data_IF_604952117892
#
_entry.id   IF_604952117892
#
_cell.length_a   1.000
_cell.length_b   1.000
_cell.length_c   1.000
_cell.angle_alpha   90.00
_cell.angle_beta   90.00
_cell.angle_gamma   90.00
#
_symmetry.space_group_name_H-M   'P 1'
#
loop_
_entity.id
_entity.type
_entity.pdbx_description
1 polymer ?
#
# COMPACT_ATOMS: atom_id res chain seq x y z
N UNK A 1 60.16 23.42 32.32
CA UNK A 1 58.84 23.08 32.46
C UNK A 1 58.39 24.72 32.93
N UNK A 2 57.66 24.96 32.45
CA UNK A 2 57.18 26.63 32.56
C UNK A 2 55.70 26.51 32.91
N UNK A 3 55.58 26.83 33.93
CA UNK A 3 54.26 26.86 35.49
C UNK A 3 53.40 27.88 34.30
N UNK A 4 52.24 27.46 34.25
CA UNK A 4 51.26 28.33 33.36
C UNK A 4 50.90 29.48 34.37
N UNK A 5 50.40 30.84 34.10
CA UNK A 5 50.30 31.71 34.33
C UNK A 5 49.16 31.54 35.70
N UNK A 6 49.21 32.19 37.03
CA UNK A 6 47.63 31.95 37.94
C UNK A 6 46.52 32.94 37.11
N UNK A 7 45.55 32.02 37.45
CA UNK A 7 44.34 32.73 36.68
C UNK A 7 43.97 32.09 35.54
N UNK A 8 43.42 31.00 35.55
CA UNK A 8 42.14 30.79 35.41
C UNK A 8 41.73 28.91 34.58
N UNK A 9 41.30 28.50 36.28
CA UNK A 9 40.80 27.01 36.66
C UNK A 9 40.40 26.33 35.46
N UNK A 10 39.45 27.10 35.54
CA UNK A 10 38.38 26.90 33.59
C UNK A 10 39.27 26.85 32.80
N UNK A 11 40.25 27.55 32.09
CA UNK A 11 41.12 26.77 31.12
C UNK A 11 41.57 25.55 31.70
N UNK A 12 42.36 25.35 32.22
CA UNK A 12 43.10 23.81 32.43
C UNK A 12 41.86 22.85 32.66
N UNK A 13 40.99 22.86 32.72
CA UNK A 13 39.47 22.12 33.08
C UNK A 13 38.94 21.74 32.17
N UNK A 14 38.87 22.98 31.28
CA UNK A 14 38.10 22.84 30.17
C UNK A 14 37.96 21.37 29.18
N UNK A 15 39.16 21.14 28.85
CA UNK A 15 39.35 20.21 27.76
C UNK A 15 38.72 18.68 29.12
N UNK A 16 39.11 18.91 30.11
CA UNK A 16 38.29 17.84 31.34
C UNK A 16 36.58 17.78 30.86
N UNK A 17 36.06 18.97 31.12
CA UNK A 17 34.61 19.37 31.10
C UNK A 17 34.09 19.00 29.74
N UNK A 18 34.92 19.56 28.79
CA UNK A 18 34.65 18.63 27.65
C UNK A 18 34.09 17.60 27.34
N UNK A 19 35.08 16.49 27.50
CA UNK A 19 34.84 15.38 27.61
C UNK A 19 33.99 14.63 28.66
N UNK A 20 33.80 15.29 29.93
CA UNK A 20 32.74 14.66 30.86
C UNK A 20 31.42 15.03 30.01
N UNK A 21 31.13 16.48 29.28
CA UNK A 21 30.47 16.66 28.20
C UNK A 21 29.18 15.40 27.55
N UNK A 22 30.85 14.69 26.54
CA UNK A 22 31.07 13.82 25.67
C UNK A 22 30.52 13.03 25.98
N UNK A 23 31.04 12.29 27.27
CA UNK A 23 30.74 10.88 27.87
C UNK A 23 29.04 10.97 28.49
N UNK A 24 28.81 12.12 29.23
CA UNK A 24 27.03 12.21 29.44
C UNK A 24 26.29 12.15 28.03
N UNK A 25 26.41 12.43 26.79
CA UNK A 25 26.09 12.62 25.86
C UNK A 25 26.29 11.30 24.78
N UNK A 26 27.20 10.49 25.64
CA UNK A 26 26.80 9.08 24.70
C UNK A 26 26.81 7.82 25.82
N UNK A 27 26.16 8.03 26.84
CA UNK A 27 26.06 7.46 27.92
C UNK A 27 24.43 8.07 27.60
N UNK A 28 23.81 8.94 27.42
CA UNK A 28 22.56 9.65 26.74
C UNK A 28 21.89 8.51 25.55
N UNK A 29 22.87 8.56 24.63
CA UNK A 29 22.69 8.21 23.08
C UNK A 29 22.73 6.58 23.30
N UNK A 30 23.84 5.82 23.71
CA UNK A 30 23.63 4.57 24.58
C UNK A 30 22.23 4.09 25.34
N UNK A 31 21.87 4.37 25.83
CA UNK A 31 20.70 4.33 27.29
C UNK A 31 19.61 4.44 26.18
N UNK A 32 19.54 5.44 24.91
CA UNK A 32 17.94 5.62 24.45
C UNK A 32 18.37 5.51 23.27
N UNK A 33 19.17 4.64 22.36
CA UNK A 33 19.11 4.15 21.71
C UNK A 33 18.22 2.62 21.12
N UNK A 34 18.12 1.52 21.52
CA UNK A 34 17.31 0.84 21.83
C UNK A 34 15.53 1.27 21.81
N UNK A 35 15.19 2.06 22.96
CA UNK A 35 14.06 2.44 22.73
C UNK A 35 13.92 3.12 21.30
N UNK A 36 14.59 3.91 20.97
CA UNK A 36 14.09 4.83 19.82
C UNK A 36 13.91 3.56 18.71
N UNK A 37 14.77 2.80 18.22
CA UNK A 37 14.89 1.47 17.65
C UNK A 37 13.49 0.97 17.58
N UNK A 38 13.69 0.36 18.76
CA UNK A 38 12.19 -0.37 19.15
C UNK A 38 11.03 0.20 18.59
N UNK A 39 10.91 1.76 19.01
CA UNK A 39 9.40 2.57 18.32
C UNK A 39 9.76 2.82 16.82
N UNK A 40 11.06 2.77 15.98
CA UNK A 40 11.01 2.67 14.84
C UNK A 40 10.50 1.47 14.09
N UNK A 41 11.13 0.67 15.06
CA UNK A 41 10.43 -1.13 14.12
C UNK A 41 8.80 -1.22 14.44
N UNK A 42 8.26 -0.60 15.66
CA UNK A 42 6.78 -0.91 15.88
C UNK A 42 6.25 0.21 14.82
N UNK A 43 6.87 1.14 14.59
CA UNK A 43 6.39 2.68 13.83
C UNK A 43 6.17 1.81 11.98
N UNK A 44 7.53 1.34 11.67
CA UNK A 44 7.45 1.08 10.56
C UNK A 44 6.41 -0.78 9.89
N UNK A 45 6.56 -1.42 10.84
CA UNK A 45 5.81 -2.78 11.12
C UNK A 45 3.82 -1.58 10.80
N UNK A 46 3.35 -0.92 11.76
CA UNK A 46 2.27 -0.01 11.73
C UNK A 46 2.28 0.41 10.26
N UNK A 47 2.83 0.84 9.88
CA UNK A 47 3.04 1.35 8.84
C UNK A 47 2.73 0.46 7.12
N UNK A 48 3.34 -0.53 7.08
CA UNK A 48 3.11 -1.87 6.57
C UNK A 48 1.79 -2.30 7.08
N UNK A 49 1.10 -2.79 7.92
CA UNK A 49 0.00 -2.73 8.39
C UNK A 49 -1.19 -1.50 7.66
N UNK A 50 -1.06 -0.67 7.78
CA UNK A 50 -1.75 0.64 7.76
C UNK A 50 -1.77 1.37 6.17
N UNK A 51 -0.18 0.83 5.02
CA UNK A 51 -0.66 1.16 3.87
C UNK A 51 -0.39 2.48 3.53
N UNK A 52 0.41 3.46 4.57
CA UNK A 52 0.70 4.74 5.02
C UNK A 52 2.29 5.37 4.56
N UNK A 53 2.39 6.37 4.39
CA UNK A 53 3.67 6.76 3.88
C UNK A 53 4.83 6.66 5.10
N UNK A 54 6.00 6.35 4.63
CA UNK A 54 7.17 6.18 5.72
C UNK A 54 7.90 7.05 6.81
N UNK A 55 7.17 8.66 6.58
CA UNK A 55 7.61 8.98 7.32
C UNK A 55 7.87 9.43 8.84
N UNK A 56 7.01 9.08 9.01
CA UNK A 56 6.58 9.31 10.55
C UNK A 56 7.32 8.01 11.50
N UNK A 57 7.84 6.98 11.02
CA UNK A 57 9.23 5.53 11.30
C UNK A 57 10.12 6.07 11.92
N UNK A 58 10.65 7.32 11.38
CA UNK A 58 11.89 7.98 11.59
C UNK A 58 11.30 9.05 12.58
N UNK A 59 10.75 9.13 13.15
CA UNK A 59 10.64 10.74 14.47
C UNK A 59 10.97 9.93 15.82
N UNK A 60 11.22 8.86 16.15
CA UNK A 60 11.73 8.18 17.50
C UNK A 60 13.33 8.67 16.94
N UNK A 61 13.90 8.24 16.22
CA UNK A 61 15.55 7.91 15.90
C UNK A 61 15.74 9.65 15.67
N UNK A 62 15.09 10.30 14.59
CA UNK A 62 14.64 12.12 15.01
C UNK A 62 15.20 12.59 16.03
N UNK A 63 13.70 12.10 17.24
CA UNK A 63 14.06 12.96 18.50
C UNK A 63 15.21 11.93 19.29
N UNK A 64 15.87 10.80 19.17
CA UNK A 64 16.88 10.74 19.79
C UNK A 64 17.84 11.27 19.39
N UNK A 65 18.55 11.43 18.30
CA UNK A 65 19.39 12.29 17.74
C UNK A 65 19.62 13.57 18.41
N UNK A 66 18.52 14.60 18.00
CA UNK A 66 17.91 16.06 19.07
C UNK A 66 18.05 15.43 20.87
N UNK A 67 17.94 15.03 20.79
CA UNK A 67 17.66 14.94 22.45
C UNK A 67 19.52 14.85 22.79
N UNK A 68 20.68 14.00 21.75
CA UNK A 68 21.28 13.87 22.30
C UNK A 68 22.22 14.91 22.12
N UNK A 69 22.08 15.62 20.88
CA UNK A 69 22.62 16.64 20.74
C UNK A 69 22.40 18.17 21.85
N UNK A 70 21.19 17.90 22.24
CA UNK A 70 20.94 18.77 23.56
C UNK A 70 21.37 18.84 25.07
N UNK A 71 21.95 17.01 24.91
CA UNK A 71 22.61 16.73 25.92
C UNK A 71 23.41 17.38 26.01
N UNK A 72 24.28 16.75 24.94
CA UNK A 72 25.97 17.15 24.57
C UNK A 72 26.20 18.76 24.41
N UNK A 73 25.17 19.57 24.55
CA UNK A 73 25.25 20.87 24.11
C UNK A 73 24.97 21.73 25.67
N UNK A 74 24.43 20.96 26.47
CA UNK A 74 23.80 21.57 27.78
C UNK A 74 24.62 21.38 28.90
N UNK A 75 25.49 22.16 29.03
CA UNK A 75 26.79 22.34 30.14
C UNK A 75 26.04 22.19 31.23
N UNK A 76 27.11 21.08 32.14
CA UNK A 76 26.76 21.61 33.58
C UNK A 76 27.04 22.44 34.23
N UNK A 77 26.50 22.35 35.52
CA UNK A 77 26.98 23.78 36.34
C UNK A 77 28.02 23.42 36.95
N UNK A 78 29.22 24.25 36.87
CA UNK A 78 30.42 24.04 36.74
C UNK A 78 31.19 23.50 37.83
N UNK A 79 30.24 23.42 39.05
CA UNK A 79 30.81 22.93 40.49
C UNK A 79 30.68 21.59 40.54
N UNK A 80 29.27 20.86 39.60
CA UNK A 80 28.70 20.32 39.44
C UNK A 80 29.62 19.01 38.64
N UNK A 81 30.27 19.61 37.65
CA UNK A 81 30.80 18.70 36.80
C UNK A 81 32.13 19.05 37.51
N UNK A 82 32.68 19.97 37.69
CA UNK A 82 33.97 20.03 39.13
C UNK A 82 33.95 18.19 40.18
N UNK A 83 32.93 18.40 40.73
CA UNK A 83 32.65 17.19 41.68
C UNK A 83 32.82 16.30 41.06
N UNK A 84 32.28 16.03 40.09
CA UNK A 84 32.02 14.62 39.09
C UNK A 84 33.67 14.42 38.54
N UNK A 85 34.48 15.05 37.92
CA UNK A 85 35.77 15.18 37.88
C UNK A 85 36.27 14.85 39.24
N UNK A 86 36.14 15.23 39.86
CA UNK A 86 37.22 15.15 41.46
C UNK A 86 37.12 13.75 41.77
N UNK A 87 35.64 13.39 41.75
CA UNK A 87 35.22 11.18 42.18
C UNK A 87 35.94 10.83 41.18
N UNK A 88 35.72 11.47 40.07
CA UNK A 88 36.38 10.09 38.64
C UNK A 88 37.72 10.13 38.69
N UNK A 89 38.69 11.32 39.02
CA UNK A 89 40.09 11.41 39.29
C UNK A 89 40.76 11.52 40.45
N UNK A 90 40.06 11.31 41.95
CA UNK A 90 40.01 11.03 43.03
C UNK A 90 40.99 11.88 43.85
N UNK A 91 40.44 13.20 43.09
CA UNK A 91 41.24 14.65 43.76
C UNK A 91 40.89 15.19 44.79
N UNK A 92 40.07 14.65 45.90
CA UNK A 92 40.02 14.81 47.12
C UNK A 92 39.32 16.04 47.01
N UNK A 93 38.05 16.98 46.54
CA UNK A 93 37.02 18.11 45.80
C UNK A 93 37.87 19.32 45.48
N UNK A 94 39.70 19.13 45.27
CA UNK A 94 40.04 19.93 44.80
C UNK A 94 39.62 21.05 43.84
N UNK A 95 39.06 20.55 42.49
CA UNK A 95 38.63 20.96 41.66
C UNK A 95 37.32 22.06 42.09
N UNK A 96 36.58 21.12 42.89
CA UNK A 96 35.06 21.98 42.88
C UNK A 96 35.25 22.92 44.37
N UNK A 97 36.29 22.77 44.82
CA UNK A 97 36.58 24.04 46.07
C UNK A 97 37.09 25.12 45.09
N UNK A 98 38.30 24.92 44.04
CA UNK A 98 38.74 26.28 43.73
C UNK A 98 37.58 26.49 42.76
N UNK A 99 36.95 25.98 41.81
CA UNK A 99 35.86 26.56 41.24
C UNK A 99 34.68 27.22 41.77
N UNK A 100 34.73 27.00 43.28
CA UNK A 100 33.19 27.32 44.31
C UNK A 100 34.03 28.74 44.59
N UNK A 101 35.41 28.65 45.39
CA UNK A 101 36.22 29.85 45.24
C UNK A 101 36.90 30.46 44.28
N UNK A 102 36.53 30.24 43.51
CA UNK A 102 36.73 31.17 42.38
C UNK A 102 35.64 32.57 41.81
N UNK A 103 34.87 32.37 42.86
CA UNK A 103 33.80 33.51 42.34
C UNK A 103 33.81 34.17 43.58
N UNK A 104 33.90 34.03 45.16
CA UNK A 104 33.82 34.22 46.38
C UNK A 104 34.56 34.22 47.24
N UNK A 105 35.99 33.77 46.93
CA UNK A 105 37.18 34.26 47.80
C UNK A 105 38.06 35.28 47.42
N UNK A 106 38.89 36.17 48.33
CA UNK A 106 39.68 37.27 48.17
C UNK A 106 40.76 37.04 47.89
N UNK A 107 41.32 37.42 47.11
CA UNK A 107 43.07 37.28 46.75
C UNK A 107 43.69 37.47 47.73
N UNK A 108 44.85 36.33 48.13
CA UNK A 108 45.16 35.29 47.31
C UNK A 108 44.68 33.89 47.33
N UNK A 109 44.27 33.70 48.23
CA UNK A 109 43.11 32.37 48.35
C UNK A 109 42.41 32.13 47.31
N UNK A 110 41.86 32.43 46.18
CA UNK A 110 41.20 32.26 45.22
C UNK A 110 42.81 31.35 43.88
N UNK A 111 44.08 32.21 43.89
CA UNK A 111 45.02 32.12 43.30
C UNK A 111 45.62 30.50 43.77
N UNK A 112 45.84 30.88 44.85
CA UNK A 112 46.29 29.32 45.39
C UNK A 112 45.58 28.07 45.62
N UNK A 113 44.33 28.18 45.46
CA UNK A 113 43.44 26.70 45.92
C UNK A 113 43.31 26.54 43.72
N UNK A 114 43.74 27.81 42.91
CA UNK A 114 43.42 27.73 41.52
C UNK A 114 44.76 27.08 41.10
N UNK A 115 46.33 27.25 41.66
CA UNK A 115 46.96 26.48 41.34
C UNK A 115 47.23 25.09 41.76
N UNK A 116 46.93 25.02 42.90
CA UNK A 116 46.52 23.50 43.67
C UNK A 116 45.81 23.01 42.95
N UNK A 117 44.44 22.92 42.44
CA UNK A 117 43.57 22.36 41.21
C UNK A 117 44.36 21.90 40.40
N UNK A 118 44.82 23.10 39.63
CA UNK A 118 45.58 23.04 38.19
C UNK A 118 46.61 21.81 38.58
N UNK A 119 47.40 21.80 39.31
CA UNK A 119 49.18 21.44 39.65
C UNK A 119 48.52 19.44 39.43
N UNK A 120 46.85 19.65 40.53
CA UNK A 120 47.15 18.13 40.90
C UNK A 120 46.15 17.46 39.15
N UNK A 121 45.05 18.38 38.74
CA UNK A 121 44.95 17.76 37.83
C UNK A 121 45.84 17.69 36.55
N UNK A 122 47.13 18.21 36.07
CA UNK A 122 48.07 18.18 35.65
C UNK A 122 48.53 17.02 35.30
N UNK A 123 48.60 16.16 36.77
CA UNK A 123 48.79 14.83 36.87
C UNK A 123 48.54 13.76 35.67
N UNK A 124 46.97 13.95 35.75
CA UNK A 124 45.77 13.10 35.12
C UNK A 124 45.72 13.74 33.39
N UNK A 125 45.48 12.63 32.70
CA UNK A 125 45.23 13.06 31.16
C UNK A 125 43.93 13.30 31.39
N UNK A 126 42.95 14.07 30.58
CA UNK A 126 41.44 14.30 30.06
C UNK A 126 41.10 12.92 29.54
N UNK A 127 41.67 12.46 29.02
CA UNK A 127 41.81 10.51 28.35
C UNK A 127 41.41 9.89 29.55
N UNK A 128 41.71 9.83 31.15
CA UNK A 128 41.13 9.43 32.21
C UNK A 128 39.40 9.32 32.64
N UNK A 129 38.93 9.85 31.88
CA UNK A 129 37.45 9.63 31.64
C UNK A 129 36.90 9.14 30.40
N UNK A 130 36.64 8.03 30.81
CA UNK A 130 35.94 7.14 29.94
C UNK A 130 35.00 7.52 28.99
N UNK A 131 35.05 7.81 27.34
CA UNK A 131 33.48 7.52 26.70
C UNK A 131 33.10 6.43 26.53
N UNK A 132 33.92 5.29 26.51
CA UNK A 132 32.68 4.01 26.26
C UNK A 132 31.58 4.09 27.26
N UNK A 133 30.32 3.64 25.92
CA UNK A 133 28.94 3.42 26.83
C UNK A 133 29.30 2.14 27.11
N UNK A 134 28.41 2.19 28.68
CA UNK A 134 28.63 0.37 29.41
C UNK A 134 27.85 -0.39 28.41
N UNK A 135 28.67 -1.69 28.49
CA UNK A 135 28.78 -2.44 27.40
C UNK A 135 27.23 -3.09 27.02
N UNK A 136 26.94 -3.46 28.06
CA UNK A 136 25.67 -3.65 27.89
C UNK A 136 24.22 -2.61 27.70
N UNK A 137 24.69 -1.72 27.15
CA UNK A 137 23.77 -0.55 26.40
C UNK A 137 23.94 -0.70 24.83
N UNK A 138 25.01 -1.02 24.11
CA UNK A 138 24.90 -1.61 23.12
C UNK A 138 24.81 -2.74 22.71
N UNK A 139 24.65 -4.18 23.64
CA UNK A 139 24.08 -5.35 23.46
C UNK A 139 22.45 -5.20 23.35
N UNK A 140 22.04 -4.31 24.03
CA UNK A 140 20.19 -3.99 24.26
C UNK A 140 19.84 -3.28 22.76
N UNK A 141 20.96 -2.70 22.08
CA UNK A 141 20.58 -2.29 20.67
C UNK A 141 20.58 -3.21 19.67
N UNK A 142 21.66 -3.93 19.54
CA UNK A 142 22.00 -4.90 18.55
C UNK A 142 20.54 -6.17 18.08
N UNK A 143 20.00 -6.60 19.23
CA UNK A 143 18.45 -7.06 18.67
C UNK A 143 17.48 -6.35 18.40
N UNK A 144 17.84 -4.60 18.88
CA UNK A 144 16.59 -4.13 18.12
C UNK A 144 16.67 -3.42 16.95
N UNK A 145 18.42 -3.36 16.51
CA UNK A 145 18.53 -2.92 14.85
C UNK A 145 18.65 -4.29 14.45
N UNK A 146 18.59 -5.44 14.81
CA UNK A 146 17.98 -6.31 14.13
C UNK A 146 16.68 -6.78 13.31
N UNK A 147 15.76 -6.24 14.40
CA UNK A 147 14.15 -6.42 14.58
C UNK A 147 13.89 -5.62 13.47
N UNK A 148 14.83 -3.92 13.27
CA UNK A 148 14.29 -2.55 12.29
C UNK A 148 14.95 -3.27 11.02
N UNK A 149 15.82 -4.13 11.33
CA UNK A 149 16.23 -4.14 9.64
C UNK A 149 15.10 -5.70 9.23
N UNK A 150 15.37 -6.44 10.44
CA UNK A 150 13.93 -7.64 9.56
C UNK A 150 12.40 -7.13 9.30
N UNK A 151 12.44 -6.12 10.13
CA UNK A 151 11.09 -4.97 9.72
C UNK A 151 10.93 -4.21 8.50
N UNK A 152 12.29 -4.28 7.74
CA UNK A 152 12.60 -3.36 6.38
C UNK A 152 12.44 -4.66 5.59
N UNK A 153 13.56 -5.55 5.63
CA UNK A 153 14.03 -7.13 4.63
C UNK A 153 12.61 -8.21 4.39
N UNK A 154 11.77 -8.22 5.52
CA UNK A 154 10.43 -8.78 5.59
C UNK A 154 9.66 -8.54 3.93
N UNK A 155 9.24 -9.54 3.23
CA UNK A 155 8.20 -8.94 1.71
C UNK A 155 7.31 -8.34 2.58
N UNK A 156 6.83 -7.48 2.05
CA UNK A 156 5.07 -7.00 2.43
C UNK A 156 4.09 -7.95 1.94
N UNK A 157 3.76 -8.63 3.13
CA UNK A 157 2.67 -10.07 3.31
C UNK A 157 1.18 -8.86 2.55
N UNK A 158 0.67 -8.28 2.70
CA UNK A 158 0.18 -7.25 1.72
C UNK A 158 0.22 -6.49 0.54
N UNK A 159 1.29 -6.59 -0.24
CA UNK A 159 1.73 -6.12 -1.21
C UNK A 159 1.16 -6.57 -2.52
N UNK A 160 1.06 -7.81 -2.39
CA UNK A 160 0.17 -9.05 -3.49
C UNK A 160 -1.80 -8.68 -3.52
N UNK A 161 -2.06 -8.51 -2.57
CA UNK A 161 -3.69 -7.91 -1.63
C UNK A 161 -3.67 -6.71 -2.58
N UNK A 162 -3.04 -5.95 -2.18
CA UNK A 162 -2.31 -4.50 -2.76
C UNK A 162 -2.97 -4.22 -4.31
N UNK A 163 -2.11 -4.86 -4.68
CA UNK A 163 -1.99 -4.90 -6.10
C UNK A 163 -3.29 -5.50 -6.91
N UNK A 164 -3.78 -6.68 -6.38
CA UNK A 164 -4.88 -7.09 -6.70
C UNK A 164 -6.06 -5.80 -6.64
N UNK A 165 -6.21 -5.76 -5.26
CA UNK A 165 -6.70 -4.12 -5.69
C UNK A 165 -6.79 -3.02 -6.62
N UNK A 166 -5.55 -2.78 -6.58
CA UNK A 166 -5.39 -1.49 -7.73
C UNK A 166 -5.59 -1.47 -8.85
N UNK A 167 -5.38 -3.09 -9.15
CA UNK A 167 -5.89 -3.38 -10.50
C UNK A 167 -7.51 -3.75 -10.84
N UNK A 168 -8.39 -4.06 -9.95
CA UNK A 168 -9.29 -3.84 -9.74
C UNK A 168 -10.15 -2.31 -9.89
N UNK A 169 -9.60 -1.29 -9.03
CA UNK A 169 -9.72 -0.01 -9.32
C UNK A 169 -9.32 0.27 -10.77
N UNK A 170 -8.54 -0.06 -11.49
CA UNK A 170 -7.82 0.28 -12.64
C UNK A 170 -9.09 0.13 -13.92
N UNK A 171 -9.05 -0.82 -13.51
CA UNK A 171 -10.45 -1.58 -14.41
C UNK A 171 -12.01 -1.09 -14.41
N UNK A 172 -12.03 -0.33 -13.06
CA UNK A 172 -13.63 -0.21 -12.51
C UNK A 172 -13.09 1.09 -13.15
N UNK A 173 -12.19 2.18 -12.90
CA UNK A 173 -11.91 3.25 -13.69
C UNK A 173 -12.11 3.45 -15.05
N UNK A 174 -12.00 2.05 -16.18
CA UNK A 174 -11.64 1.98 -17.41
C UNK A 174 -13.26 1.74 -18.02
N UNK A 175 -14.20 1.41 -17.04
CA UNK A 175 -15.50 1.63 -17.49
C UNK A 175 -16.32 2.64 -17.07
N UNK A 176 -15.87 4.28 -16.47
CA UNK A 176 -16.37 5.07 -16.49
C UNK A 176 -16.83 5.47 -17.67
N UNK A 177 -15.64 5.44 -18.56
CA UNK A 177 -15.94 6.11 -20.15
C UNK A 177 -17.15 5.43 -20.67
N UNK A 178 -16.95 4.32 -20.91
CA UNK A 178 -18.14 3.76 -21.67
C UNK A 178 -19.41 4.03 -21.43
N UNK A 179 -19.29 4.20 -19.91
CA UNK A 179 -20.93 4.28 -19.12
C UNK A 179 -21.31 5.84 -19.05
N UNK A 180 -20.37 7.00 -19.01
CA UNK A 180 -20.54 8.10 -20.18
C UNK A 180 -21.25 8.49 -20.84
N UNK A 181 -20.34 7.39 -21.94
CA UNK A 181 -20.76 7.54 -23.41
C UNK A 181 -22.17 6.92 -23.66
N UNK A 182 -22.79 6.27 -23.07
CA UNK A 182 -24.04 5.70 -23.09
C UNK A 182 -24.63 6.41 -22.50
N UNK A 183 -24.61 6.83 -21.41
CA UNK A 183 -25.28 7.93 -20.23
C UNK A 183 -25.41 9.60 -21.77
N UNK A 184 -24.26 9.90 -22.59
CA UNK A 184 -24.61 11.01 -23.60
C UNK A 184 -25.69 10.42 -24.57
N UNK A 185 -25.37 8.96 -25.25
CA UNK A 185 -26.14 8.35 -26.11
C UNK A 185 -27.86 7.96 -25.85
N UNK A 186 -27.89 8.17 -24.43
CA UNK A 186 -29.27 8.68 -23.98
C UNK A 186 -29.81 9.07 -24.04
N UNK A 187 -29.21 10.42 -23.91
CA UNK A 187 -29.72 12.15 -24.02
C UNK A 187 -29.95 12.23 -24.96
N UNK A 188 -28.90 11.94 -25.99
CA UNK A 188 -29.57 12.12 -27.53
C UNK A 188 -30.78 11.78 -28.19
N UNK A 189 -30.67 10.36 -27.89
CA UNK A 189 -31.90 9.68 -28.72
C UNK A 189 -33.16 9.87 -28.75
N UNK A 190 -33.81 10.42 -29.64
CA UNK A 190 -35.03 10.98 -29.75
C UNK A 190 -36.03 9.88 -29.64
N UNK A 191 -35.94 8.80 -30.01
CA UNK A 191 -36.75 7.74 -30.13
C UNK A 191 -37.45 7.10 -29.37
N UNK A 192 -36.58 7.78 -27.75
CA UNK A 192 -36.93 6.80 -26.45
C UNK A 192 -38.10 7.63 -25.52
N UNK A 193 -39.31 7.50 -24.73
CA UNK A 193 -39.77 8.20 -24.32
C UNK A 193 -38.80 8.68 -22.99
N UNK A 194 -39.35 9.99 -22.79
CA UNK A 194 -38.38 11.09 -21.88
C UNK A 194 -38.45 10.22 -20.53
N UNK A 195 -39.98 9.70 -20.07
CA UNK A 195 -39.60 9.05 -18.71
C UNK A 195 -39.25 7.59 -18.56
N UNK A 196 -38.79 7.16 -19.79
CA UNK A 196 -38.03 5.91 -20.19
C UNK A 196 -36.59 5.97 -19.71
N UNK A 197 -36.25 7.11 -20.81
CA UNK A 197 -35.16 8.20 -20.77
C UNK A 197 -34.14 8.26 -19.24
N UNK A 198 -34.91 9.02 -18.51
CA UNK A 198 -35.02 9.61 -16.90
C UNK A 198 -34.90 8.64 -16.39
N UNK A 199 -35.41 7.44 -16.03
CA UNK A 199 -35.55 6.13 -15.37
C UNK A 199 -33.85 5.47 -15.84
N UNK A 200 -33.71 5.38 -17.00
CA UNK A 200 -32.20 4.92 -17.35
C UNK A 200 -30.88 4.95 -17.07
N UNK A 201 -31.03 6.81 -17.15
CA UNK A 201 -29.97 7.67 -16.86
C UNK A 201 -29.74 7.63 -15.11
N UNK A 202 -30.55 7.44 -14.24
CA UNK A 202 -31.00 6.95 -12.99
C UNK A 202 -30.37 6.07 -12.45
N UNK A 203 -30.28 4.88 -13.08
CA UNK A 203 -30.13 3.23 -13.49
C UNK A 203 -28.40 3.34 -13.23
N UNK A 204 -28.20 4.08 -14.19
CA UNK A 204 -26.89 4.35 -15.02
C UNK A 204 -26.21 5.07 -13.53
N UNK A 205 -26.46 6.07 -13.01
CA UNK A 205 -26.12 6.93 -12.58
C UNK A 205 -25.55 6.40 -10.69
N UNK A 206 -26.74 5.29 -10.48
CA UNK A 206 -27.31 4.48 -8.95
C UNK A 206 -25.68 3.32 -9.55
N UNK A 207 -25.52 2.72 -10.48
CA UNK A 207 -24.38 2.01 -10.49
C UNK A 207 -23.46 2.37 -10.33
N UNK A 208 -22.81 3.68 -11.34
CA UNK A 208 -21.75 4.26 -11.06
C UNK A 208 -21.67 4.80 -9.78
N UNK A 209 -22.39 4.62 -8.86
CA UNK A 209 -21.96 5.26 -7.03
C UNK A 209 -21.50 4.05 -6.83
N UNK A 210 -22.69 2.83 -7.14
CA UNK A 210 -22.21 1.91 -6.30
C UNK A 210 -20.91 1.03 -6.68
N UNK A 211 -20.43 1.02 -7.83
CA UNK A 211 -19.01 1.07 -8.46
C UNK A 211 -17.79 1.88 -7.27
N UNK A 212 -18.47 3.25 -7.31
CA UNK A 212 -17.24 4.07 -6.70
C UNK A 212 -17.52 3.89 -5.15
N UNK A 213 -18.29 3.71 -4.20
CA UNK A 213 -18.00 3.55 -3.02
C UNK A 213 -18.19 2.18 -2.47
N UNK A 214 -18.11 0.92 -3.61
CA UNK A 214 -17.78 -0.57 -2.94
C UNK A 214 -17.18 -1.26 -4.20
N UNK A 215 -16.25 -1.13 -4.63
CA UNK A 215 -15.39 -1.70 -5.92
C UNK A 215 -15.51 -3.33 -5.93
N UNK A 216 -15.58 -4.09 -4.73
CA UNK A 216 -15.92 -5.13 -4.42
C UNK A 216 -16.94 -6.20 -4.78
N UNK A 217 -18.31 -5.32 -5.28
CA UNK A 217 -19.22 -5.45 -5.80
C UNK A 217 -19.09 -5.47 -7.24
N UNK A 218 -18.12 -5.74 -8.15
CA UNK A 218 -18.34 -5.52 -9.57
C UNK A 218 -19.23 -6.15 -10.10
N UNK A 219 -18.99 -7.44 -9.56
CA UNK A 219 -20.11 -8.64 -10.69
C UNK A 219 -21.76 -8.62 -10.46
N UNK A 220 -21.93 -7.93 -9.39
CA UNK A 220 -23.11 -7.48 -9.01
C UNK A 220 -23.52 -6.29 -10.52
N UNK A 221 -22.72 -5.67 -9.69
CA UNK A 221 -22.93 -4.07 -10.39
C UNK A 221 -23.01 -4.36 -12.42
N UNK A 222 -22.05 -4.75 -12.61
CA UNK A 222 -22.02 -5.59 -14.19
C UNK A 222 -22.96 -6.08 -14.62
N UNK A 223 -23.78 -7.28 -13.80
CA UNK A 223 -25.00 -7.59 -13.75
C UNK A 223 -26.13 -6.51 -14.24
N UNK A 224 -26.27 -5.67 -12.86
CA UNK A 224 -27.51 -4.55 -12.72
C UNK A 224 -27.04 -4.07 -14.48
N UNK A 225 -25.84 -3.87 -14.55
CA UNK A 225 -25.33 -2.76 -15.97
C UNK A 225 -26.18 -3.60 -17.19
N UNK A 226 -25.72 -5.03 -17.59
CA UNK A 226 -25.85 -5.32 -18.22
C UNK A 226 -27.56 -5.45 -18.49
N UNK A 227 -28.61 -6.27 -17.53
CA UNK A 227 -30.07 -5.79 -17.31
C UNK A 227 -30.02 -4.58 -17.72
N UNK A 228 -29.95 -3.56 -17.19
CA UNK A 228 -30.13 -2.31 -17.98
C UNK A 228 -30.31 -2.00 -19.41
N UNK A 229 -29.34 -2.54 -20.01
CA UNK A 229 -28.57 -2.07 -21.21
C UNK A 229 -29.30 -3.41 -21.87
N UNK A 230 -29.97 -4.50 -21.42
CA UNK A 230 -31.10 -5.37 -22.13
C UNK A 230 -32.43 -4.91 -21.89
N UNK A 231 -32.75 -3.89 -21.42
CA UNK A 231 -34.01 -3.38 -20.98
C UNK A 231 -33.97 -2.21 -21.99
N UNK A 232 -32.83 -1.54 -22.09
CA UNK A 232 -32.82 -0.47 -23.15
C UNK A 232 -32.86 -0.78 -24.36
N UNK A 233 -31.94 -2.05 -24.89
CA UNK A 233 -32.38 -2.43 -26.18
C UNK A 233 -33.67 -3.25 -26.74
N UNK A 234 -34.17 -3.59 -25.67
CA UNK A 234 -35.64 -3.95 -25.52
C UNK A 234 -36.79 -3.04 -25.86
N UNK A 235 -36.62 -1.81 -25.49
CA UNK A 235 -37.46 -0.55 -25.27
C UNK A 235 -36.97 0.75 -27.05
N UNK A 236 -35.62 0.19 -27.35
CA UNK A 236 -35.46 0.86 -28.71
C UNK A 236 -36.03 0.24 -29.60
N UNK A 237 -36.00 -1.05 -29.92
CA UNK A 237 -36.44 -2.09 -30.98
C UNK A 237 -37.14 -3.34 -29.88
N UNK A 238 -38.11 -3.37 -29.97
CA UNK A 238 -38.79 -4.52 -29.26
C UNK A 238 -38.92 -5.89 -30.48
N UNK A 239 -38.52 -5.66 -31.65
CA UNK A 239 -38.57 -6.53 -32.64
C UNK A 239 -37.28 -7.19 -32.47
N UNK A 240 -35.85 -6.80 -31.70
CA UNK A 240 -34.85 -7.28 -31.62
C UNK A 240 -33.94 -8.13 -30.27
N UNK A 241 -35.14 -7.55 -29.58
CA UNK A 241 -35.08 -8.23 -27.99
C UNK A 241 -36.11 -9.86 -28.26
N UNK A 242 -36.97 -9.67 -28.84
CA UNK A 242 -37.86 -11.25 -29.59
C UNK A 242 -36.78 -11.36 -30.66
N UNK A 243 -35.97 -11.15 -31.47
CA UNK A 243 -34.92 -12.13 -32.30
C UNK A 243 -34.03 -12.50 -31.23
N UNK A 244 -33.07 -11.60 -30.64
CA UNK A 244 -32.20 -12.72 -29.76
C UNK A 244 -32.65 -13.20 -28.57
N UNK A 245 -33.87 -13.18 -28.30
CA UNK A 245 -34.28 -14.63 -27.55
C UNK A 245 -34.75 -15.63 -27.74
N UNK A 246 -35.45 -15.20 -29.67
CA UNK A 246 -35.25 -16.73 -30.62
C UNK A 246 -33.64 -16.81 -30.71
N UNK A 247 -32.77 -16.11 -31.31
CA UNK A 247 -31.49 -16.68 -31.25
C UNK A 247 -30.81 -17.50 -29.85
N UNK A 248 -30.76 -17.10 -29.13
CA UNK A 248 -30.32 -17.19 -27.56
C UNK A 248 -31.20 -18.53 -27.20
N UNK A 249 -32.80 -18.62 -27.47
CA UNK A 249 -32.83 -20.05 -27.49
C UNK A 249 -32.47 -21.02 -28.36
N UNK A 250 -32.36 -20.44 -29.65
CA UNK A 250 -31.61 -21.10 -31.00
C UNK A 250 -30.30 -21.34 -30.57
N UNK A 251 -29.27 -20.78 -29.78
CA UNK A 251 -27.94 -21.45 -29.36
C UNK A 251 -28.09 -22.35 -27.88
N UNK A 252 -29.06 -22.18 -27.70
CA UNK A 252 -28.99 -22.99 -26.19
C UNK A 252 -29.62 -24.05 -26.83
N UNK A 253 -30.40 -24.48 -27.82
CA UNK A 253 -31.04 -25.59 -28.47
C UNK A 253 -29.74 -26.33 -29.58
N UNK A 254 -29.14 -25.57 -30.34
CA UNK A 254 -28.04 -25.91 -30.91
C UNK A 254 -26.73 -26.46 -29.79
N UNK A 255 -26.33 -25.56 -28.70
CA UNK A 255 -25.39 -26.35 -27.49
C UNK A 255 -26.09 -27.33 -26.72
N UNK A 256 -27.48 -27.35 -27.11
CA UNK A 256 -28.24 -28.91 -26.18
C UNK A 256 -27.22 -30.28 -26.81
N UNK A 257 -26.49 -30.95 -25.92
CA UNK A 257 -26.34 -32.00 -26.76
C UNK A 257 -27.42 -33.00 -27.28
N UNK A 258 -28.31 -32.84 -26.96
CA UNK A 258 -29.92 -33.20 -27.64
C UNK A 258 -29.93 -32.70 -29.07
N UNK A 259 -29.35 -31.82 -29.20
CA UNK A 259 -30.00 -31.26 -30.97
C UNK A 259 -28.61 -32.22 -31.76
N UNK A 260 -27.36 -31.23 -31.51
CA UNK A 260 -26.55 -32.57 -32.05
C UNK A 260 -26.86 -34.18 -32.01
N UNK A 261 -27.37 -34.96 -31.32
CA UNK A 261 -27.62 -35.99 -30.94
C UNK A 261 -28.57 -36.57 -31.84
N UNK A 262 -29.88 -35.49 -31.98
CA UNK A 262 -31.40 -35.87 -32.63
C UNK A 262 -30.88 -35.62 -33.94
N UNK A 263 -29.42 -34.79 -34.60
CA UNK A 263 -29.15 -34.83 -35.70
C UNK A 263 -28.34 -36.18 -36.51
N UNK A 264 -27.47 -37.04 -35.36
CA UNK A 264 -26.80 -38.24 -35.21
C UNK A 264 -27.90 -39.04 -35.48
N UNK A 265 -28.62 -39.24 -34.97
CA UNK A 265 -29.77 -40.09 -34.53
C UNK A 265 -31.06 -39.97 -36.26
N UNK A 266 -31.17 -38.87 -36.70
CA UNK A 266 -31.93 -39.25 -37.58
C UNK A 266 -30.98 -39.20 -39.03
N UNK A 267 -29.95 -39.16 -39.16
CA UNK A 267 -28.32 -38.89 -39.75
C UNK A 267 -28.47 -40.79 -39.66
N UNK A 268 -28.83 -40.96 -38.77
CA UNK A 268 -28.18 -42.62 -38.39
C UNK A 268 -29.79 -43.41 -39.12
N UNK A 269 -30.83 -42.69 -38.84
CA UNK A 269 -32.52 -43.38 -39.49
C UNK A 269 -32.82 -43.24 -40.77
N UNK A 270 -34.26 -44.04 -40.61
CA UNK A 270 -34.67 -44.08 -42.24
C UNK A 270 -35.07 -42.88 -42.69
N UNK A 271 -34.64 -43.26 -44.30
CA UNK A 271 -34.89 -41.85 -44.92
C UNK A 271 -36.41 -40.72 -44.62
N UNK A 272 -37.32 -41.79 -44.07
CA UNK A 272 -39.06 -41.06 -43.89
C UNK A 272 -38.46 -39.82 -42.78
N UNK A 273 -37.27 -40.45 -41.86
CA UNK A 273 -37.24 -39.40 -40.74
C UNK A 273 -36.57 -37.95 -41.16
N UNK A 274 -35.28 -38.46 -41.95
CA UNK A 274 -34.58 -37.26 -42.91
C UNK A 274 -35.52 -36.32 -43.41
N UNK A 275 -36.72 -36.70 -43.97
CA UNK A 275 -37.54 -35.85 -44.67
C UNK A 275 -38.55 -34.82 -43.75
N UNK A 276 -38.43 -35.54 -42.64
CA UNK A 276 -39.74 -35.11 -41.55
C UNK A 276 -38.53 -33.47 -40.90
N UNK A 277 -37.49 -33.93 -40.67
CA UNK A 277 -36.28 -33.33 -40.11
C UNK A 277 -36.05 -31.71 -40.94
N UNK A 278 -35.52 -32.12 -41.98
CA UNK A 278 -35.61 -31.29 -43.53
C UNK A 278 -36.75 -30.38 -43.85
N UNK A 279 -38.19 -31.14 -43.30
CA UNK A 279 -39.63 -30.13 -43.56
C UNK A 279 -39.88 -29.30 -42.40
N UNK A 280 -38.67 -29.61 -41.09
CA UNK A 280 -39.18 -28.55 -40.12
C UNK A 280 -38.31 -27.57 -40.12
N UNK A 281 -36.74 -28.33 -40.49
CA UNK A 281 -36.03 -27.21 -40.59
C UNK A 281 -36.09 -26.14 -41.82
N UNK A 282 -36.84 -26.46 -42.66
CA UNK A 282 -37.66 -25.36 -43.91
C UNK A 282 -38.67 -24.24 -43.60
N UNK A 283 -39.28 -24.98 -43.05
CA UNK A 283 -40.66 -24.19 -42.17
C UNK A 283 -39.94 -23.38 -41.21
N UNK A 284 -39.10 -23.79 -40.66
CA UNK A 284 -38.46 -22.69 -39.43
C UNK A 284 -37.64 -21.35 -40.05
N UNK A 285 -36.76 -21.76 -41.55
CA UNK A 285 -35.83 -20.94 -42.45
C UNK A 285 -37.36 -19.88 -43.38
N UNK A 286 -38.37 -20.73 -43.68
CA UNK A 286 -39.13 -20.00 -44.00
C UNK A 286 -40.01 -18.84 -43.24
N UNK A 287 -39.90 -18.97 -41.75
CA UNK A 287 -40.41 -18.41 -40.89
C UNK A 287 -39.71 -16.92 -40.86
N UNK A 288 -38.30 -16.99 -40.39
CA UNK A 288 -36.92 -15.93 -40.44
C UNK A 288 -36.98 -15.37 -41.89
N UNK A 289 -37.47 -15.36 -42.75
CA UNK A 289 -37.48 -14.66 -44.01
C UNK A 289 -35.96 -14.71 -44.40
N UNK A 290 -35.93 -14.52 -45.99
CA UNK A 290 -35.27 -14.17 -46.79
C UNK A 290 -33.74 -13.53 -46.31
N UNK A 291 -33.80 -13.04 -45.95
CA UNK A 291 -33.57 -11.25 -45.51
C UNK A 291 -32.04 -11.54 -44.56
N UNK A 292 -32.44 -12.52 -43.76
CA UNK A 292 -31.55 -13.33 -42.45
C UNK A 292 -30.43 -14.43 -42.84
N UNK A 293 -29.05 -14.00 -42.93
CA UNK A 293 -28.30 -15.11 -42.64
C UNK A 293 -28.55 -16.56 -42.49
N UNK A 294 -29.17 -16.08 -41.10
CA UNK A 294 -29.80 -17.25 -40.15
C UNK A 294 -30.58 -18.61 -40.73
N UNK A 295 -31.48 -18.11 -41.75
CA UNK A 295 -32.08 -18.36 -42.53
C UNK A 295 -31.95 -19.08 -43.72
N UNK A 296 -30.70 -18.34 -44.37
CA UNK A 296 -29.82 -19.05 -45.38
C UNK A 296 -29.22 -20.67 -44.68
N UNK A 297 -28.57 -20.08 -43.57
CA UNK A 297 -27.76 -21.36 -43.09
C UNK A 297 -28.83 -22.70 -42.65
N UNK A 298 -29.81 -21.94 -42.41
CA UNK A 298 -31.28 -23.52 -41.88
C UNK A 298 -31.55 -23.76 -43.24
N UNK A 299 -32.04 -23.49 -44.62
CA UNK A 299 -32.51 -23.48 -45.57
C UNK A 299 -31.36 -24.08 -46.51
N UNK A 300 -30.01 -24.14 -46.53
CA UNK A 300 -29.02 -24.99 -47.02
C UNK A 300 -28.75 -26.15 -46.09
N UNK A 301 -29.23 -26.43 -44.81
CA UNK A 301 -28.68 -27.55 -43.96
C UNK A 301 -30.07 -28.31 -44.17
N UNK A 302 -31.72 -28.10 -44.68
CA UNK A 302 -32.29 -28.36 -44.93
C UNK A 302 -32.21 -28.84 -46.15
N UNK A 303 -32.04 -28.36 -47.43
CA UNK A 303 -31.53 -28.86 -48.38
C UNK A 303 -30.40 -29.73 -48.50
N UNK A 304 -29.31 -29.97 -47.83
CA UNK A 304 -28.28 -30.86 -47.85
C UNK A 304 -28.85 -32.09 -47.34
N UNK A 305 -29.98 -32.15 -46.68
CA UNK A 305 -30.36 -33.20 -45.74
C UNK A 305 -31.47 -33.56 -47.06
N UNK A 306 -32.35 -33.10 -47.13
CA UNK A 306 -33.09 -33.54 -48.72
C UNK A 306 -31.79 -34.37 -50.11
N UNK A 307 -30.70 -33.89 -50.03
CA UNK A 307 -29.84 -34.56 -50.96
C UNK A 307 -29.00 -35.50 -50.31
N UNK A 308 -29.55 -36.12 -49.10
CA UNK A 308 -29.01 -37.05 -48.49
C UNK A 308 -27.23 -37.24 -48.35
N UNK A 309 -26.69 -35.90 -47.95
CA UNK A 309 -25.50 -35.68 -47.22
C UNK A 309 -25.92 -34.88 -45.75
N UNK A 310 -26.01 -35.75 -44.81
CA UNK A 310 -25.87 -35.05 -43.61
C UNK A 310 -24.39 -34.75 -42.97
N UNK A 311 -23.31 -34.35 -44.02
CA UNK A 311 -21.92 -33.60 -43.75
C UNK A 311 -22.40 -32.43 -44.25
N UNK A 312 -22.32 -32.47 -44.82
CA UNK A 312 -22.79 -30.51 -45.67
C UNK A 312 -23.85 -29.88 -44.75
N UNK A 313 -24.59 -30.90 -44.24
CA UNK A 313 -26.01 -29.95 -43.31
C UNK A 313 -25.09 -29.58 -42.09
N UNK A 314 -24.26 -30.31 -41.63
CA UNK A 314 -23.96 -29.62 -40.54
C UNK A 314 -22.27 -28.84 -40.40
N UNK A 315 -21.80 -28.72 -41.79
CA UNK A 315 -20.67 -27.32 -42.37
C UNK A 315 -22.16 -26.32 -42.38
N UNK A 316 -23.28 -26.35 -42.79
CA UNK A 316 -23.98 -24.94 -42.81
C UNK A 316 -24.41 -24.38 -41.79
N UNK A 317 -24.64 -25.07 -40.67
CA UNK A 317 -24.90 -24.75 -39.48
C UNK A 317 -24.19 -23.75 -38.77
#
# INVERSE_FOLDING_TARGET
MTTPPPGDVSRVAAPFFARLQLADALRFAGRWLAPALLLCAAGALSLRLAGAAPLWAALPLVAWLVGALVVWRRRAPAVAAARRIDALLLLDDRLATAVECAAAAPPPFDVLLAGDAARALAAHQPRAIALLPTRGAWWRAVPAAALVLLALLVPDPFAAARATAERERAAIAELDAPLARLEAGLREDPTLDPATRAELAQQIAEVRQRLAEQPGDRAQALAELERATRALDAARDPQLAERRALLDRLARALDAPQAAQALREAAAADPAARQRLAETLAREAAALGAADPTGAALQQAADALRGDDPAAARDAL
#
